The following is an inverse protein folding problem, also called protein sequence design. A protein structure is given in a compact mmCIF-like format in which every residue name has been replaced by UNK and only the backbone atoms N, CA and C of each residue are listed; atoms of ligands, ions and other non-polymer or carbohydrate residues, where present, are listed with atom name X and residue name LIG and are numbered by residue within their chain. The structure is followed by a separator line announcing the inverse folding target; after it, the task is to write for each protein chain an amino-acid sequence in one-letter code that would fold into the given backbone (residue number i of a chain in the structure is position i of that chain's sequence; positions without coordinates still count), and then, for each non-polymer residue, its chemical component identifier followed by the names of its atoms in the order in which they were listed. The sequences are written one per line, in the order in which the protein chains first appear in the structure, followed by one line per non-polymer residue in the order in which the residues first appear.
data_IF_152386872969
#
_entry.id   IF_152386872969
#
_cell.length_a   1.000
_cell.length_b   1.000
_cell.length_c   1.000
_cell.angle_alpha   90.00
_cell.angle_beta   90.00
_cell.angle_gamma   90.00
#
_symmetry.space_group_name_H-M   'P 1'
#
loop_
_entity.id
_entity.type
_entity.pdbx_description
1 polymer ?
#
# COMPACT_ATOMS: atom_id res chain seq x y z
N UNK A 1 17.11 13.67 -33.98
CA UNK A 1 15.91 13.58 -32.70
C UNK A 1 17.64 13.42 -31.66
N UNK A 2 17.46 13.77 -30.25
CA UNK A 2 18.45 12.98 -29.32
C UNK A 2 18.00 11.83 -28.81
N UNK A 3 17.93 10.69 -29.02
CA UNK A 3 17.51 9.21 -28.74
C UNK A 3 18.12 9.36 -27.47
N UNK A 4 17.26 9.14 -26.61
CA UNK A 4 17.52 8.44 -24.81
C UNK A 4 18.57 7.31 -25.50
N UNK A 5 19.17 7.06 -24.80
CA UNK A 5 19.74 5.91 -24.36
C UNK A 5 18.85 4.89 -23.93
N UNK A 6 17.67 5.50 -23.28
CA UNK A 6 16.83 4.45 -22.30
C UNK A 6 16.06 3.64 -23.48
N UNK A 7 15.69 4.35 -24.90
CA UNK A 7 14.87 4.00 -25.79
C UNK A 7 15.71 3.02 -26.96
N UNK A 8 17.26 2.92 -26.70
CA UNK A 8 17.95 2.24 -27.45
C UNK A 8 17.80 0.24 -26.91
N UNK A 9 16.97 -0.34 -27.50
CA UNK A 9 16.88 -1.52 -27.18
C UNK A 9 17.95 -2.18 -26.89
N UNK A 10 19.23 -2.21 -27.75
CA UNK A 10 20.68 -2.67 -27.62
C UNK A 10 20.75 -2.81 -26.50
N UNK A 11 21.16 -1.23 -26.23
CA UNK A 11 22.07 -0.86 -24.87
C UNK A 11 21.16 -0.79 -23.62
N UNK A 12 19.57 -1.02 -23.67
CA UNK A 12 18.85 -1.70 -22.58
C UNK A 12 19.67 -2.95 -22.40
N UNK A 13 19.53 -4.00 -23.21
CA UNK A 13 20.36 -5.31 -23.35
C UNK A 13 21.33 -5.09 -22.98
N UNK A 14 22.35 -4.80 -23.21
CA UNK A 14 24.31 -4.34 -22.79
C UNK A 14 24.27 -4.26 -21.15
N UNK A 15 23.23 -3.33 -20.67
CA UNK A 15 23.14 -2.82 -19.27
C UNK A 15 22.94 -3.80 -18.92
N UNK A 16 21.57 -4.18 -18.95
CA UNK A 16 20.72 -5.66 -18.04
C UNK A 16 22.08 -6.41 -18.52
N UNK A 17 23.02 -7.28 -19.03
CA UNK A 17 23.69 -8.14 -18.89
C UNK A 17 24.85 -8.15 -18.59
N UNK A 18 25.49 -6.90 -18.16
CA UNK A 18 26.48 -6.11 -17.21
C UNK A 18 25.71 -6.29 -15.95
N UNK A 19 24.51 -5.91 -15.92
CA UNK A 19 23.81 -6.16 -14.12
C UNK A 19 23.52 -7.29 -13.99
N UNK A 20 23.14 -8.24 -14.66
CA UNK A 20 22.82 -9.92 -14.34
C UNK A 20 24.50 -10.24 -14.27
N UNK A 21 25.33 -10.12 -14.98
CA UNK A 21 27.09 -10.06 -15.20
C UNK A 21 27.51 -9.94 -13.58
N UNK A 22 27.26 -8.78 -13.13
CA UNK A 22 28.14 -8.74 -11.49
C UNK A 22 26.88 -9.22 -10.80
N UNK A 23 25.87 -9.85 -10.79
CA UNK A 23 25.33 -10.46 -9.84
C UNK A 23 25.89 -11.62 -9.50
N UNK A 24 25.65 -12.14 -10.69
CA UNK A 24 26.27 -14.10 -10.45
C UNK A 24 27.89 -13.40 -10.16
N UNK A 25 28.60 -13.05 -10.54
CA UNK A 25 30.08 -12.57 -10.41
C UNK A 25 30.53 -12.45 -8.72
N UNK A 26 28.75 -11.38 -8.32
CA UNK A 26 28.98 -11.09 -6.61
C UNK A 26 28.94 -12.56 -5.94
N UNK A 27 27.86 -13.48 -6.32
CA UNK A 27 27.75 -14.82 -5.84
C UNK A 27 29.21 -15.77 -5.84
N UNK A 28 29.59 -15.61 -7.01
CA UNK A 28 30.69 -16.40 -7.00
C UNK A 28 31.91 -16.07 -6.40
N UNK A 29 32.37 -15.08 -6.72
CA UNK A 29 33.67 -14.66 -6.19
C UNK A 29 34.15 -14.16 -4.98
N UNK A 30 32.90 -13.67 -3.91
CA UNK A 30 32.45 -13.42 -2.64
C UNK A 30 32.01 -14.00 -2.02
N UNK A 31 33.12 -14.53 -0.51
CA UNK A 31 31.82 -15.35 0.24
C UNK A 31 31.40 -14.86 1.17
N UNK A 32 31.67 -13.12 1.37
CA UNK A 32 30.86 -12.28 2.25
C UNK A 32 29.81 -12.12 2.00
N UNK A 33 28.42 -12.82 2.86
CA UNK A 33 27.17 -12.18 2.11
C UNK A 33 26.58 -10.56 2.78
N UNK A 34 27.78 -9.97 3.38
CA UNK A 34 27.41 -9.07 3.37
C UNK A 34 28.08 -7.92 2.60
N UNK A 35 29.09 -8.28 1.57
CA UNK A 35 29.74 -7.55 1.02
C UNK A 35 28.61 -7.74 -0.60
N UNK A 36 28.27 -8.75 -0.47
CA UNK A 36 27.26 -9.57 -1.93
C UNK A 36 26.01 -8.63 -1.50
N UNK A 37 25.48 -8.54 -0.70
CA UNK A 37 24.49 -7.46 -0.36
C UNK A 37 24.48 -6.09 -1.00
N UNK A 38 25.42 -5.60 -0.38
CA UNK A 38 26.40 -4.35 -0.86
C UNK A 38 26.45 -3.99 -1.94
N UNK A 39 26.76 -4.51 -2.68
CA UNK A 39 27.17 -4.72 -4.52
C UNK A 39 25.55 -4.98 -5.16
N UNK A 40 24.86 -6.01 -4.62
CA UNK A 40 23.40 -6.22 -5.11
C UNK A 40 22.92 -4.56 -4.88
N UNK A 41 22.90 -4.04 -3.96
CA UNK A 41 22.01 -2.64 -3.51
C UNK A 41 22.42 -1.51 -4.09
N UNK A 42 23.81 -1.27 -4.11
CA UNK A 42 24.58 0.16 -4.90
C UNK A 42 24.19 -0.06 -6.40
N UNK A 43 24.61 -1.47 -6.92
CA UNK A 43 24.64 -1.52 -8.32
C UNK A 43 22.54 -1.16 -8.83
N UNK A 44 22.01 -1.91 -8.49
CA UNK A 44 20.60 -0.91 -8.21
C UNK A 44 20.10 0.50 -8.43
N UNK A 45 20.88 0.71 -7.21
CA UNK A 45 20.50 2.03 -7.13
C UNK A 45 21.48 3.07 -8.17
N UNK A 46 22.61 2.58 -9.05
CA UNK A 46 22.99 3.23 -9.48
C UNK A 46 22.63 3.07 -11.19
N UNK A 47 21.88 1.95 -11.52
CA UNK A 47 20.71 2.07 -12.31
C UNK A 47 19.79 2.43 -12.48
N UNK A 48 19.17 2.40 -11.37
CA UNK A 48 18.03 3.28 -11.12
C UNK A 48 17.81 4.55 -11.28
N UNK A 49 19.25 5.53 -10.99
CA UNK A 49 19.69 6.64 -10.78
C UNK A 49 19.92 7.18 -11.85
N UNK A 50 21.01 6.57 -12.87
CA UNK A 50 21.44 7.16 -14.07
C UNK A 50 20.17 6.43 -15.19
N UNK A 51 19.04 5.90 -15.11
CA UNK A 51 18.00 5.01 -16.43
C UNK A 51 17.74 6.37 -16.99
N UNK A 52 17.82 8.04 -16.74
CA UNK A 52 17.15 8.81 -17.93
C UNK A 52 19.20 9.68 -18.16
N UNK A 53 19.86 9.06 -18.11
CA UNK A 53 20.85 10.17 -18.43
C UNK A 53 20.89 10.37 -20.27
N UNK A 54 21.12 11.29 -20.13
CA UNK A 54 21.14 11.71 -21.79
C UNK A 54 22.50 11.98 -22.23
N UNK A 55 23.92 12.29 -21.41
CA UNK A 55 24.96 12.41 -22.09
C UNK A 55 25.63 11.03 -22.38
N UNK A 56 26.26 11.02 -23.79
CA UNK A 56 26.83 9.28 -23.71
C UNK A 56 28.20 9.26 -23.18
N UNK A 57 29.12 10.17 -22.66
CA UNK A 57 29.92 10.11 -21.88
C UNK A 57 29.88 9.79 -20.50
N UNK A 58 28.89 10.21 -20.20
CA UNK A 58 28.43 9.67 -18.22
C UNK A 58 28.16 7.88 -18.33
N UNK A 59 27.57 8.09 -19.34
CA UNK A 59 27.01 6.23 -19.77
C UNK A 59 28.30 5.48 -19.99
N UNK A 60 29.14 6.10 -20.96
CA UNK A 60 30.26 5.08 -21.25
C UNK A 60 31.59 5.18 -19.96
N UNK A 61 31.46 6.07 -18.86
CA UNK A 61 32.35 6.10 -17.77
C UNK A 61 31.34 5.14 -16.88
N UNK A 62 30.22 5.41 -16.71
CA UNK A 62 29.47 3.83 -15.60
C UNK A 62 29.21 3.01 -16.28
N UNK A 63 29.64 2.62 -17.83
CA UNK A 63 29.50 1.02 -18.04
C UNK A 63 31.26 0.74 -17.80
N UNK A 64 32.49 1.56 -18.25
CA UNK A 64 33.75 0.92 -18.04
C UNK A 64 34.16 0.77 -16.32
N UNK A 65 33.20 1.53 -15.28
CA UNK A 65 33.32 1.32 -13.98
C UNK A 65 32.56 0.13 -13.62
N UNK A 66 31.64 -0.48 -14.07
CA UNK A 66 31.03 -1.62 -14.26
C UNK A 66 32.22 -2.79 -14.59
N UNK A 67 32.61 -2.80 -15.60
CA UNK A 67 33.21 -3.37 -15.88
C UNK A 67 34.47 -3.83 -15.16
N UNK A 68 35.56 -2.65 -14.48
CA UNK A 68 36.28 -2.78 -13.76
C UNK A 68 35.95 -3.44 -12.33
N UNK A 69 35.00 -3.06 -12.19
CA UNK A 69 33.96 -3.82 -10.62
C UNK A 69 34.24 -5.02 -10.86
N UNK A 70 33.84 -5.72 -12.25
CA UNK A 70 33.45 -7.27 -12.58
C UNK A 70 34.96 -7.57 -12.72
N UNK A 71 35.96 -6.91 -13.20
CA UNK A 71 37.62 -6.98 -13.48
C UNK A 71 38.03 -7.45 -12.25
N UNK A 72 38.11 -6.96 -11.05
CA UNK A 72 38.14 -6.74 -9.84
C UNK A 72 37.60 -7.78 -8.82
N UNK A 73 36.28 -8.09 -9.38
CA UNK A 73 35.71 -9.00 -8.41
C UNK A 73 36.52 -10.95 -8.65
N UNK A 74 36.45 -10.85 -9.82
CA UNK A 74 36.69 -11.94 -10.51
C UNK A 74 38.79 -12.19 -10.22
N UNK A 75 39.09 -11.52 -9.80
CA UNK A 75 40.63 -11.13 -9.33
C UNK A 75 40.63 -11.25 -7.59
N UNK A 76 40.01 -11.69 -6.91
CA UNK A 76 39.50 -11.21 -5.82
C UNK A 76 40.16 -10.42 -5.01
N UNK A 77 39.94 -8.73 -5.61
CA UNK A 77 40.32 -8.05 -4.94
C UNK A 77 39.48 -6.86 -4.16
N UNK A 78 39.14 -7.63 -2.92
CA UNK A 78 38.24 -7.43 -2.23
C UNK A 78 38.13 -6.09 -1.63
N UNK A 79 39.33 -5.22 -1.31
CA UNK A 79 39.44 -4.67 -1.03
C UNK A 79 39.47 -3.48 -1.50
N UNK A 80 40.15 -3.03 -3.24
CA UNK A 80 39.33 -2.27 -3.65
C UNK A 80 37.47 -2.34 -4.02
N UNK A 81 37.18 -3.57 -4.26
CA UNK A 81 35.95 -3.24 -4.15
C UNK A 81 35.01 -2.64 -3.02
N UNK A 82 35.55 -3.11 -2.35
CA UNK A 82 34.67 -2.14 -1.16
C UNK A 82 35.04 -1.39 -0.69
N UNK A 83 36.32 0.23 -1.20
CA UNK A 83 36.65 1.20 -0.94
C UNK A 83 35.40 2.14 -2.28
N UNK A 84 35.73 1.59 -3.53
CA UNK A 84 34.91 1.73 -4.44
C UNK A 84 33.31 2.16 -4.00
N UNK A 85 32.54 0.63 -4.01
CA UNK A 85 31.17 0.82 -2.73
C UNK A 85 31.37 1.70 -1.69
N UNK A 86 32.64 2.33 -1.39
CA UNK A 86 32.63 2.87 -0.07
C UNK A 86 32.51 4.40 -1.00
N UNK A 87 33.11 4.61 -1.40
CA UNK A 87 33.05 6.23 -2.59
C UNK A 87 31.78 6.49 -3.38
N UNK A 88 31.57 5.22 -3.67
CA UNK A 88 29.56 5.72 -4.96
C UNK A 88 28.99 5.74 -3.56
N UNK A 89 28.84 5.51 -2.17
CA UNK A 89 28.00 5.46 -1.25
C UNK A 89 28.04 6.91 -0.95
N UNK A 90 29.74 7.44 -0.52
CA UNK A 90 29.62 8.62 0.30
C UNK A 90 29.25 9.53 -0.89
N UNK A 91 29.33 9.79 -1.82
CA UNK A 91 28.85 10.59 -2.96
C UNK A 91 27.37 11.41 -2.55
N UNK A 92 26.82 11.39 -1.04
CA UNK A 92 25.88 12.17 -0.56
C UNK A 92 26.51 13.22 0.57
N UNK A 93 26.86 14.11 -0.38
CA UNK A 93 26.85 15.80 0.47
C UNK A 93 28.85 16.13 0.16
N UNK A 94 29.26 15.98 -0.58
CA UNK A 94 30.65 16.59 -0.41
C UNK A 94 29.57 18.02 -1.62
N UNK A 95 29.50 19.09 -0.58
CA UNK A 95 29.54 20.97 -0.74
C UNK A 95 30.88 20.85 -1.84
N UNK A 96 30.66 21.03 -2.91
CA UNK A 96 31.96 21.24 -4.07
C UNK A 96 32.00 23.10 -3.60
N UNK A 97 32.96 23.52 -3.23
CA UNK A 97 33.56 24.73 -3.55
C UNK A 97 33.33 25.28 -4.73
N UNK A 98 32.01 25.98 -4.75
CA UNK A 98 32.07 26.43 -6.23
C UNK A 98 32.70 27.80 -6.59
N UNK A 99 33.87 28.34 -7.70
CA UNK A 99 34.37 29.13 -7.73
C UNK A 99 32.85 29.96 -8.29
N UNK A 100 32.52 31.15 -7.88
CA UNK A 100 31.43 31.98 -8.44
C UNK A 100 31.21 32.27 -9.96
N UNK A 101 30.42 31.04 -10.49
CA UNK A 101 29.46 31.66 -11.62
C UNK A 101 28.24 32.27 -11.12
N UNK A 102 27.87 33.36 -11.56
CA UNK A 102 26.24 33.97 -11.44
C UNK A 102 25.36 33.24 -11.56
N UNK A 103 24.83 33.02 -10.33
CA UNK A 103 23.31 32.25 -10.04
C UNK A 103 22.74 32.61 -11.39
N UNK A 104 22.04 31.45 -11.84
CA UNK A 104 20.68 32.17 -12.66
C UNK A 104 19.56 32.44 -11.71
N UNK A 105 18.49 34.11 -11.68
CA UNK A 105 18.13 34.32 -10.92
C UNK A 105 17.06 33.20 -10.57
N UNK A 106 17.32 33.60 -8.79
CA UNK A 106 16.54 32.75 -7.54
C UNK A 106 14.42 33.08 -8.42
N UNK A 107 14.30 31.46 -8.57
CA UNK A 107 13.07 31.38 -8.87
C UNK A 107 12.55 31.18 -7.09
N UNK A 108 11.85 32.95 -7.38
CA UNK A 108 11.28 32.91 -6.14
C UNK A 108 10.24 31.72 -6.10
N UNK A 109 10.61 31.20 -4.96
CA UNK A 109 9.42 30.36 -3.91
C UNK A 109 8.19 30.97 -3.84
N UNK A 110 7.44 31.00 -4.68
CA UNK A 110 6.22 31.42 -4.82
C UNK A 110 5.45 30.96 -3.63
N UNK A 111 4.46 32.11 -2.68
CA UNK A 111 4.35 31.23 -1.58
C UNK A 111 2.53 30.45 -2.17
N UNK A 112 2.47 29.51 -1.45
CA UNK A 112 1.29 28.30 -1.49
C UNK A 112 0.02 28.63 -1.70
N UNK A 113 -0.17 30.03 -1.01
CA UNK A 113 -1.51 30.26 -0.89
C UNK A 113 -1.60 31.10 -2.09
N UNK A 114 -0.63 31.98 -2.26
CA UNK A 114 -0.46 32.66 -4.02
C UNK A 114 -0.97 31.92 -4.90
N UNK A 115 0.03 31.07 -5.32
CA UNK A 115 -0.29 30.26 -6.24
C UNK A 115 -1.86 29.00 -5.95
N UNK A 116 -1.91 28.78 -5.22
CA UNK A 116 -3.79 28.40 -5.11
C UNK A 116 -4.85 29.50 -5.67
N UNK A 117 -4.29 31.03 -4.97
CA UNK A 117 -5.35 31.99 -5.57
C UNK A 117 -5.70 31.77 -7.46
N UNK A 118 -4.35 32.35 -7.45
CA UNK A 118 -3.66 32.24 -9.13
C UNK A 118 -5.02 30.46 -10.06
N UNK A 119 -4.56 29.83 -9.20
CA UNK A 119 -5.35 28.44 -9.86
C UNK A 119 -7.02 29.21 -9.87
N UNK A 120 -7.65 29.42 -8.66
CA UNK A 120 -8.84 29.82 -8.57
C UNK A 120 -9.51 30.77 -9.82
N UNK A 121 -8.54 31.84 -9.71
CA UNK A 121 -8.44 32.93 -11.10
C UNK A 121 -8.54 32.58 -12.27
N UNK A 122 -7.61 31.58 -12.72
CA UNK A 122 -7.05 31.12 -13.69
C UNK A 122 -8.83 30.15 -13.97
N UNK A 123 -9.26 29.26 -13.25
CA UNK A 123 -10.72 28.60 -13.76
C UNK A 123 -11.75 29.36 -13.51
N UNK A 124 -12.16 30.49 -12.65
CA UNK A 124 -12.92 31.05 -12.69
C UNK A 124 -13.09 31.70 -14.41
N UNK A 125 -11.79 32.20 -14.25
CA UNK A 125 -11.85 32.93 -15.83
C UNK A 125 -12.38 32.26 -17.09
N UNK A 126 -11.75 31.07 -17.02
CA UNK A 126 -12.25 30.02 -18.20
C UNK A 126 -13.94 29.73 -18.05
N UNK A 127 -14.17 29.63 -16.67
CA UNK A 127 -15.82 28.86 -16.66
C UNK A 127 -16.68 29.89 -17.41
N UNK A 128 -15.98 31.29 -17.12
CA UNK A 128 -16.71 32.98 -17.71
C UNK A 128 -16.64 33.38 -18.85
N UNK A 129 -15.39 32.58 -19.89
CA UNK A 129 -15.09 33.20 -20.89
C UNK A 129 -15.94 31.68 -21.65
N UNK A 130 -16.02 30.40 -21.10
CA UNK A 130 -16.59 29.15 -22.06
C UNK A 130 -18.35 30.19 -22.27
N UNK A 131 -18.83 30.66 -21.35
CA UNK A 131 -20.08 31.79 -20.72
C UNK A 131 -20.17 32.50 -21.75
N UNK A 132 -18.98 33.23 -22.51
CA UNK A 132 -19.30 34.29 -22.98
C UNK A 132 -19.58 35.61 -22.73
N UNK A 133 -19.64 35.49 -21.11
CA UNK A 133 -19.13 36.44 -19.86
C UNK A 133 -18.21 37.63 -19.67
N UNK A 134 -16.77 37.00 -20.35
CA UNK A 134 -15.57 37.61 -20.15
C UNK A 134 -14.71 37.55 -21.54
N UNK A 135 -14.03 38.61 -21.76
CA UNK A 135 -12.79 38.78 -23.14
C UNK A 135 -11.98 37.75 -22.96
N UNK A 136 -11.50 37.21 -23.89
CA UNK A 136 -10.71 36.17 -24.10
C UNK A 136 -9.21 36.85 -23.76
N UNK A 137 -9.05 38.16 -23.83
CA UNK A 137 -7.90 38.86 -23.31
C UNK A 137 -8.11 39.47 -22.25
N UNK A 138 -7.64 39.65 -20.96
CA UNK A 138 -7.97 40.69 -19.58
C UNK A 138 -6.45 40.68 -19.33
N UNK A 139 -6.31 42.16 -18.74
CA UNK A 139 -5.12 42.66 -18.69
C UNK A 139 -4.85 42.11 -17.26
N UNK A 140 -3.61 42.32 -16.44
CA UNK A 140 -2.94 41.79 -15.31
C UNK A 140 -3.78 42.30 -14.25
N UNK A 141 -3.77 43.74 -14.72
CA UNK A 141 -4.48 44.79 -13.25
C UNK A 141 -5.55 44.16 -13.15
N UNK A 142 -6.49 44.01 -13.96
CA UNK A 142 -8.11 43.90 -13.90
C UNK A 142 -7.96 42.45 -13.25
N UNK A 143 -7.06 41.53 -13.78
CA UNK A 143 -7.04 40.24 -13.24
C UNK A 143 -7.16 40.27 -11.42
N UNK A 144 -5.96 40.72 -10.93
CA UNK A 144 -5.95 41.20 -9.58
C UNK A 144 -6.90 41.55 -8.62
N UNK A 145 -6.83 43.14 -9.15
CA UNK A 145 -7.73 44.03 -8.54
C UNK A 145 -9.17 43.53 -8.59
N UNK A 146 -9.89 43.19 -9.78
CA UNK A 146 -11.72 43.33 -9.83
C UNK A 146 -11.50 41.14 -9.85
N UNK A 147 -11.06 40.54 -10.78
CA UNK A 147 -11.58 39.44 -11.07
C UNK A 147 -11.33 38.12 -9.71
N UNK A 148 -9.75 38.51 -9.06
CA UNK A 148 -9.66 37.48 -7.80
C UNK A 148 -10.36 37.46 -6.76
N UNK A 149 -10.92 39.01 -6.43
CA UNK A 149 -12.15 39.03 -5.28
C UNK A 149 -13.18 38.23 -5.39
N UNK A 150 -13.97 38.31 -6.97
CA UNK A 150 -14.81 38.06 -7.08
C UNK A 150 -14.83 36.32 -7.46
N UNK A 151 -13.46 35.76 -8.15
CA UNK A 151 -13.06 33.84 -8.24
C UNK A 151 -12.68 33.70 -6.83
N UNK A 152 -12.53 33.96 -5.80
CA UNK A 152 -12.86 33.91 -4.44
C UNK A 152 -13.90 33.63 -3.84
N UNK A 153 -15.12 35.03 -3.72
CA UNK A 153 -16.25 34.97 -3.54
C UNK A 153 -17.00 33.38 -4.28
N UNK A 154 -17.09 33.81 -5.82
CA UNK A 154 -17.19 32.46 -6.12
C UNK A 154 -17.04 30.84 -5.66
N UNK A 155 -16.06 30.70 -5.08
CA UNK A 155 -15.12 29.30 -4.65
C UNK A 155 -15.88 29.37 -3.33
N UNK A 156 -15.94 30.26 -2.74
CA UNK A 156 -15.74 30.40 -1.42
C UNK A 156 -17.35 30.30 -1.37
N UNK A 157 -18.69 30.78 -2.45
CA UNK A 157 -19.76 30.09 -1.95
C UNK A 157 -20.34 28.82 -2.47
N UNK A 158 -19.20 28.36 -3.65
CA UNK A 158 -19.55 27.04 -4.08
C UNK A 158 -19.35 25.61 -2.48
N UNK A 159 -18.21 26.37 -1.47
CA UNK A 159 -18.12 25.73 -0.77
C UNK A 159 -18.93 26.04 0.62
N UNK A 160 -19.80 26.98 0.61
CA UNK A 160 -20.87 27.38 1.53
C UNK A 160 -22.32 26.84 0.97
N UNK A 161 -22.24 26.45 -0.39
CA UNK A 161 -23.69 25.56 -0.54
C UNK A 161 -23.58 23.96 -0.47
N UNK A 162 -22.13 23.82 -0.48
CA UNK A 162 -21.93 22.28 0.09
C UNK A 162 -21.69 21.80 1.11
N UNK A 163 -21.65 23.22 2.34
CA UNK A 163 -21.37 23.03 3.90
C UNK A 163 -23.48 23.40 3.87
N UNK A 164 -24.06 23.68 3.42
CA UNK A 164 -25.58 24.42 3.55
C UNK A 164 -26.01 22.42 3.38
N UNK A 165 -25.74 21.61 2.16
CA UNK A 165 -26.06 20.79 1.61
C UNK A 165 -26.16 19.58 2.75
N UNK A 166 -24.61 19.51 3.56
CA UNK A 166 -24.30 18.77 4.54
C UNK A 166 -24.67 18.82 5.86
N UNK A 167 -25.06 20.15 6.19
CA UNK A 167 -26.16 20.40 7.24
C UNK A 167 -27.52 19.80 7.22
N UNK A 168 -28.10 20.22 6.06
CA UNK A 168 -29.39 19.87 5.70
C UNK A 168 -29.47 17.98 5.49
N UNK A 169 -28.28 17.22 5.14
CA UNK A 169 -28.29 15.61 5.17
C UNK A 169 -28.52 15.36 6.81
N UNK A 170 -28.30 16.23 7.80
CA UNK A 170 -28.21 15.54 9.16
C UNK A 170 -26.68 15.62 9.35
N UNK A 171 -26.78 14.49 10.93
CA UNK A 171 -25.69 14.22 11.31
C UNK A 171 -25.06 12.96 10.35
N UNK A 172 -23.44 13.50 10.53
CA UNK A 172 -22.68 12.14 9.73
C UNK A 172 -22.78 10.73 10.10
N UNK A 173 -23.92 10.03 9.70
CA UNK A 173 -24.36 8.45 9.75
C UNK A 173 -23.07 7.47 9.68
N UNK A 174 -23.10 7.07 11.17
CA UNK A 174 -22.52 5.94 11.29
C UNK A 174 -22.47 4.63 10.88
N UNK A 175 -22.15 3.88 10.31
CA UNK A 175 -21.97 2.50 9.88
C UNK A 175 -21.17 1.95 10.35
N UNK A 176 -20.77 0.26 10.22
CA UNK A 176 -20.11 -0.90 10.82
C UNK A 176 -19.71 -1.74 9.19
N UNK A 177 -18.40 -1.24 9.37
CA UNK A 177 -17.70 -1.24 7.87
C UNK A 177 -16.83 -2.79 8.42
N UNK A 178 -16.23 -3.39 7.68
CA UNK A 178 -15.10 -4.79 7.57
C UNK A 178 -13.88 -4.79 6.51
N UNK A 179 -12.73 -5.27 6.96
CA UNK A 179 -12.47 -5.58 6.37
C UNK A 179 -11.70 -7.57 6.03
N UNK A 180 -12.07 -8.08 5.07
CA UNK A 180 -11.22 -9.41 4.83
C UNK A 180 -9.82 -9.71 5.15
N UNK A 181 -9.69 -10.64 6.15
CA UNK A 181 -8.37 -11.03 6.24
C UNK A 181 -8.45 -13.02 6.46
N UNK A 182 -8.15 -13.66 5.02
CA UNK A 182 -8.69 -14.79 4.84
C UNK A 182 -9.93 -15.26 5.19
N UNK A 183 -10.19 -16.21 6.37
CA UNK A 183 -11.74 -16.71 6.70
C UNK A 183 -12.16 -15.29 7.79
N UNK A 184 -11.74 -14.83 8.25
CA UNK A 184 -11.41 -13.78 9.25
C UNK A 184 -12.03 -12.50 8.81
N UNK A 185 -12.79 -11.85 8.99
CA UNK A 185 -13.59 -10.51 8.77
C UNK A 185 -13.46 -9.44 10.37
N UNK A 186 -12.51 -8.47 10.23
CA UNK A 186 -12.16 -7.75 11.02
C UNK A 186 -13.19 -6.85 10.84
N UNK A 187 -14.05 -6.64 11.73
CA UNK A 187 -15.21 -5.35 12.43
C UNK A 187 -14.72 -3.98 12.82
N UNK A 188 -15.06 -2.78 12.15
CA UNK A 188 -14.64 -2.18 12.86
C UNK A 188 -15.42 -0.43 12.03
N UNK A 189 -15.86 0.46 13.17
CA UNK A 189 -16.67 1.41 12.70
C UNK A 189 -16.28 2.97 12.51
N UNK A 190 -17.02 2.91 11.26
CA UNK A 190 -16.85 3.90 10.11
C UNK A 190 -17.57 5.48 10.78
N UNK A 191 -17.11 6.62 11.32
CA UNK A 191 -17.54 7.33 11.24
C UNK A 191 -16.88 9.07 10.75
N UNK A 192 -17.56 10.32 11.50
CA UNK A 192 -16.74 11.31 10.53
C UNK A 192 -15.22 11.55 11.73
N UNK A 193 -15.63 11.02 12.70
CA UNK A 193 -14.01 10.82 13.53
C UNK A 193 -13.55 9.80 13.13
N UNK A 194 -13.11 8.95 12.93
CA UNK A 194 -13.16 7.69 12.65
C UNK A 194 -12.40 6.99 11.13
N UNK A 195 -12.24 8.22 10.11
CA UNK A 195 -11.74 8.20 8.97
C UNK A 195 -10.58 8.68 8.52
N UNK A 196 -9.56 8.27 7.56
CA UNK A 196 -8.31 8.69 6.78
C UNK A 196 -7.22 8.45 7.80
N UNK A 197 -6.50 9.76 7.95
CA UNK A 197 -5.57 9.95 8.78
C UNK A 197 -5.97 10.04 10.29
N UNK A 198 -7.39 10.02 10.31
CA UNK A 198 -7.74 9.95 11.68
C UNK A 198 -8.17 9.10 12.38
N UNK A 199 -8.20 8.02 11.49
CA UNK A 199 -8.56 6.65 11.95
C UNK A 199 -7.27 6.08 12.95
N UNK A 200 -7.79 5.13 14.16
CA UNK A 200 -6.58 4.65 15.01
C UNK A 200 -5.86 3.99 14.68
N UNK A 201 -4.53 4.27 14.73
CA UNK A 201 -3.19 3.55 14.64
C UNK A 201 -3.43 2.00 15.23
N UNK A 202 -4.21 1.96 15.97
CA UNK A 202 -4.00 0.46 16.72
C UNK A 202 -5.19 0.09 15.82
N UNK A 203 -6.17 0.01 15.33
CA UNK A 203 -7.00 -0.68 14.60
C UNK A 203 -5.83 -0.50 12.72
N UNK A 204 -5.28 0.28 12.28
CA UNK A 204 -4.52 0.24 11.47
C UNK A 204 -3.62 -0.70 11.64
N UNK A 205 -2.64 -0.90 12.47
CA UNK A 205 -1.60 -1.83 13.03
C UNK A 205 -2.31 -3.02 13.13
N UNK A 206 -3.52 -3.55 14.25
CA UNK A 206 -4.25 -4.89 14.22
C UNK A 206 -4.87 -5.65 12.38
N UNK A 207 -4.81 -4.61 11.66
CA UNK A 207 -5.77 -5.16 10.13
C UNK A 207 -4.44 -5.48 9.22
N UNK A 208 -3.19 -4.90 9.63
CA UNK A 208 -1.92 -5.58 8.84
C UNK A 208 -1.85 -6.64 9.33
N UNK A 209 -1.54 -6.89 10.87
CA UNK A 209 -1.06 -8.08 11.59
C UNK A 209 -1.89 -9.37 11.20
N UNK A 210 -3.49 -8.99 11.40
CA UNK A 210 -4.07 -10.22 11.02
C UNK A 210 -3.58 -10.57 9.12
N UNK A 211 -3.81 -9.34 8.29
CA UNK A 211 -3.48 -9.96 6.97
C UNK A 211 -2.24 -10.70 7.04
N UNK A 212 -1.25 -10.23 7.32
CA UNK A 212 0.13 -11.04 7.17
C UNK A 212 0.26 -12.07 8.21
N UNK A 213 -0.69 -12.05 9.19
CA UNK A 213 -0.69 -13.99 9.87
C UNK A 213 -1.75 -15.19 9.02
N UNK A 214 -2.80 -14.12 8.32
CA UNK A 214 -3.68 -15.13 7.32
C UNK A 214 -3.06 -15.38 6.40
N UNK A 215 -2.07 -14.32 5.45
CA UNK A 215 -0.71 -14.67 5.03
C UNK A 215 -0.17 -15.93 4.70
N UNK A 216 -0.01 -15.70 6.21
CA UNK A 216 1.46 -16.93 6.45
C UNK A 216 1.01 -18.20 6.90
N UNK A 217 -0.53 -17.77 7.03
CA UNK A 217 -1.17 -19.82 7.24
C UNK A 217 -1.43 -19.66 5.89
N UNK A 218 -2.03 -19.25 4.95
CA UNK A 218 -2.01 -20.03 3.65
C UNK A 218 -1.03 -20.12 3.15
N UNK A 219 0.35 -19.21 3.42
CA UNK A 219 1.80 -20.07 2.58
C UNK A 219 1.89 -21.55 3.34
N UNK A 220 1.51 -21.79 4.67
CA UNK A 220 2.19 -22.54 5.32
C UNK A 220 0.66 -24.08 4.79
N UNK A 221 -0.37 -23.64 4.47
CA UNK A 221 -0.92 -24.95 3.93
C UNK A 221 -0.49 -24.94 2.63
N UNK A 222 -0.07 -23.58 1.36
CA UNK A 222 0.87 -24.06 0.23
C UNK A 222 1.90 -24.86 0.40
N UNK A 223 2.71 -24.94 1.36
CA UNK A 223 3.70 -25.78 1.36
C UNK A 223 3.36 -26.80 2.42
N UNK A 224 2.41 -27.18 3.16
CA UNK A 224 1.56 -28.15 3.49
C UNK A 224 1.33 -29.56 2.30
N UNK A 225 0.87 -28.75 1.00
CA UNK A 225 0.02 -29.48 0.15
C UNK A 225 1.43 -29.77 -1.05
N UNK A 226 2.34 -28.97 -1.11
CA UNK A 226 3.57 -29.43 -1.46
C UNK A 226 4.55 -30.69 -0.47
N UNK A 227 4.31 -30.35 -0.04
CA UNK A 227 5.05 -31.47 1.57
C UNK A 227 4.24 -33.21 1.24
N UNK A 228 3.01 -32.97 1.36
CA UNK A 228 2.44 -33.87 1.12
C UNK A 228 2.12 -35.03 -0.22
N UNK A 229 2.64 -34.21 -1.25
CA UNK A 229 3.48 -35.10 -2.49
C UNK A 229 4.37 -35.17 -2.65
N UNK A 230 5.68 -34.54 -2.03
CA UNK A 230 6.65 -35.49 -1.75
C UNK A 230 6.73 -36.57 -0.60
N UNK A 231 6.05 -36.25 0.75
CA UNK A 231 5.88 -37.58 1.50
C UNK A 231 5.04 -39.06 0.94
N UNK A 232 4.22 -38.25 -0.17
CA UNK A 232 3.80 -39.28 -0.68
C UNK A 232 4.42 -40.10 -1.69
N UNK A 233 5.02 -39.51 -2.29
CA UNK A 233 5.96 -40.05 -3.33
C UNK A 233 7.50 -41.08 -2.63
N UNK A 234 7.73 -40.51 -1.71
CA UNK A 234 8.71 -41.53 -0.28
C UNK A 234 7.95 -42.40 0.41
N UNK A 235 6.91 -42.04 0.37
CA UNK A 235 5.99 -43.39 0.90
C UNK A 235 5.84 -44.21 -0.09
N UNK A 236 5.38 -44.04 -0.99
CA UNK A 236 5.45 -45.22 -2.50
C UNK A 236 7.06 -45.73 -2.86
N UNK A 237 8.18 -45.44 -2.91
CA UNK A 237 9.57 -45.81 -2.75
C UNK A 237 9.64 -45.91 -1.84
N UNK A 238 9.68 -46.36 -0.56
CA UNK A 238 9.76 -46.90 0.88
C UNK A 238 8.86 -48.23 0.73
N UNK A 239 7.98 -48.08 0.62
CA UNK A 239 7.28 -49.25 0.30
C UNK A 239 7.14 -50.15 -0.84
N UNK A 240 7.58 -49.63 -1.74
CA UNK A 240 8.16 -50.59 -3.08
C UNK A 240 9.70 -51.12 -2.57
N UNK A 241 10.38 -50.56 -2.10
CA UNK A 241 11.54 -51.17 -1.38
C UNK A 241 11.19 -52.37 -0.41
N UNK A 242 10.62 -52.02 0.46
CA UNK A 242 9.78 -53.41 1.47
C UNK A 242 9.18 -54.53 0.64
N UNK A 243 8.15 -54.48 -0.43
CA UNK A 243 7.50 -54.73 -0.48
C UNK A 243 7.36 -55.40 -2.08
N UNK A 244 8.24 -54.90 -3.31
CA UNK A 244 8.57 -55.23 -4.05
C UNK A 244 6.96 -54.49 -5.17
N UNK A 245 6.25 -54.21 -4.56
CA UNK A 245 4.95 -53.29 -5.41
C UNK A 245 4.53 -52.02 -5.25
N UNK A 246 4.31 -51.09 -6.52
CA UNK A 246 4.03 -49.64 -6.68
C UNK A 246 2.52 -49.45 -6.16
N UNK A 247 2.19 -48.39 -5.24
CA UNK A 247 1.04 -48.10 -4.94
C UNK A 247 0.31 -47.41 -5.49
N UNK A 248 -0.65 -47.10 -5.59
CA UNK A 248 -1.88 -46.12 -6.51
C UNK A 248 -2.00 -44.82 -6.09
N UNK A 249 -1.98 -43.84 -7.13
CA UNK A 249 -2.60 -42.44 -6.70
C UNK A 249 -4.05 -42.41 -6.34
N UNK A 250 -4.83 -43.15 -5.84
CA UNK A 250 -6.25 -43.60 -5.50
C UNK A 250 -5.75 -43.65 -4.08
N UNK A 251 -5.24 -44.11 -3.54
CA UNK A 251 -4.92 -44.66 -2.20
C UNK A 251 -4.24 -42.47 -1.39
N UNK A 252 -3.64 -41.94 -2.47
CA UNK A 252 -3.42 -40.98 -1.43
C UNK A 252 -4.76 -39.87 -1.86
N UNK A 253 -5.64 -39.87 -2.89
CA UNK A 253 -6.62 -39.28 -2.76
C UNK A 253 -7.70 -39.27 -1.62
N UNK A 254 -7.83 -40.83 -0.75
CA UNK A 254 -8.91 -41.18 0.03
C UNK A 254 -8.37 -40.42 0.94
N UNK A 255 -6.63 -40.44 1.77
CA UNK A 255 -6.29 -40.19 2.79
C UNK A 255 -6.59 -39.13 3.17
N UNK A 256 -6.73 -38.29 1.86
CA UNK A 256 -6.91 -36.49 2.09
C UNK A 256 -8.73 -36.31 1.97
N UNK A 257 -9.37 -36.87 1.21
CA UNK A 257 -10.90 -37.01 0.62
C UNK A 257 -11.55 -37.15 2.04
N UNK A 258 -11.42 -38.60 2.75
CA UNK A 258 -12.07 -39.09 4.23
C UNK A 258 -12.30 -37.56 4.94
N UNK A 259 -11.92 -36.64 5.01
CA UNK A 259 -12.27 -35.43 5.91
C UNK A 259 -12.77 -34.24 5.00
N UNK A 260 -12.63 -33.94 3.72
CA UNK A 260 -13.62 -33.15 2.80
C UNK A 260 -14.66 -32.87 3.03
N UNK A 261 -15.77 -34.06 3.13
CA UNK A 261 -16.86 -34.41 3.63
C UNK A 261 -16.92 -33.91 4.88
N UNK A 262 -16.37 -34.13 5.82
CA UNK A 262 -16.47 -33.62 7.47
C UNK A 262 -16.77 -32.13 7.78
N UNK A 263 -15.56 -31.30 6.84
CA UNK A 263 -15.52 -30.18 7.12
C UNK A 263 -16.24 -29.38 5.97
N UNK A 264 -17.29 -29.81 5.20
CA UNK A 264 -18.61 -29.27 4.55
C UNK A 264 -19.72 -29.12 5.66
N UNK A 265 -20.12 -30.73 6.29
CA UNK A 265 -21.58 -30.48 7.27
C UNK A 265 -21.06 -29.56 8.46
N UNK A 266 -20.16 -29.15 8.41
CA UNK A 266 -20.20 -27.96 9.84
C UNK A 266 -20.62 -26.80 9.47
N UNK A 267 -21.18 -26.72 8.58
CA UNK A 267 -21.96 -25.18 8.28
C UNK A 267 -23.34 -25.51 8.37
N UNK A 268 -24.18 -27.38 8.13
CA UNK A 268 -25.23 -27.86 7.84
C UNK A 268 -25.35 -28.37 9.46
N UNK A 269 -26.25 -27.93 10.49
CA UNK A 269 -26.33 -28.94 11.87
C UNK A 269 -27.21 -30.42 11.68
N UNK A 270 -26.38 -31.41 11.06
CA UNK A 270 -27.19 -32.51 11.69
C UNK A 270 -26.15 -33.71 11.84
N UNK A 271 -25.85 -34.19 12.76
CA UNK A 271 -24.94 -35.09 13.08
C UNK A 271 -25.36 -36.34 13.06
N UNK A 272 -25.39 -37.39 11.70
CA UNK A 272 -25.74 -38.64 11.90
C UNK A 272 -24.20 -39.52 11.69
N UNK A 273 -23.94 -39.90 12.49
CA UNK A 273 -22.87 -40.89 13.23
C UNK A 273 -23.11 -42.54 12.21
N UNK A 274 -22.93 -42.49 10.92
CA UNK A 274 -23.07 -43.90 10.76
C UNK A 274 -21.64 -44.19 10.86
N UNK A 275 -21.08 -45.10 12.09
CA UNK A 275 -20.64 -46.25 12.08
C UNK A 275 -20.13 -47.27 11.13
N UNK A 276 -19.38 -47.70 10.38
CA UNK A 276 -19.11 -48.88 9.85
C UNK A 276 -17.93 -49.50 10.24
N UNK A 277 -17.88 -50.51 10.33
CA UNK A 277 -16.90 -51.10 11.25
C UNK A 277 -15.75 -51.40 10.55
N UNK A 278 -14.68 -51.12 11.33
CA UNK A 278 -12.92 -51.46 10.69
C UNK A 278 -13.10 -52.31 9.88
N UNK A 279 -12.69 -53.00 8.80
CA UNK A 279 -11.71 -54.35 8.36
C UNK A 279 -10.81 -53.82 8.15
N UNK A 280 -9.90 -54.71 9.12
CA UNK A 280 -8.47 -54.51 9.24
C UNK A 280 -7.73 -54.48 8.39
N UNK A 281 -6.79 -53.01 8.82
CA UNK A 281 -6.46 -52.33 7.45
C UNK A 281 -5.05 -53.01 7.21
N UNK A 282 -4.40 -53.18 5.91
CA UNK A 282 -3.58 -54.25 5.91
C UNK A 282 -1.97 -53.22 6.20
N UNK A 283 -1.17 -53.87 6.98
CA UNK A 283 0.26 -53.56 7.35
C UNK A 283 0.77 -52.11 6.35
N UNK A 284 0.89 -51.89 5.40
CA UNK A 284 0.81 -51.24 4.51
C UNK A 284 0.08 -49.68 4.79
N UNK A 285 -0.52 -49.65 5.80
CA UNK A 285 -1.50 -48.47 6.12
C UNK A 285 -0.18 -47.91 6.74
N UNK A 286 0.56 -48.23 8.49
CA UNK A 286 1.00 -47.34 8.92
C UNK A 286 1.95 -46.95 8.52
N UNK A 287 3.21 -46.93 7.35
CA UNK A 287 3.81 -46.52 6.66
C UNK A 287 3.86 -45.52 5.84
N UNK A 288 2.71 -45.44 4.90
CA UNK A 288 1.72 -44.22 4.20
C UNK A 288 1.30 -43.19 5.59
N UNK A 289 0.75 -43.89 6.53
CA UNK A 289 0.17 -42.90 7.39
C UNK A 289 1.18 -42.56 8.37
N UNK A 290 2.52 -42.87 8.53
CA UNK A 290 3.66 -42.22 9.05
C UNK A 290 3.98 -40.96 7.92
N UNK A 291 4.08 -41.50 7.08
CA UNK A 291 4.22 -40.13 6.69
C UNK A 291 3.40 -38.98 5.89
N UNK A 292 2.34 -39.39 6.07
CA UNK A 292 1.05 -38.53 5.71
C UNK A 292 0.29 -37.60 6.91
N UNK A 293 0.52 -38.16 7.98
CA UNK A 293 -0.03 -38.04 9.40
C UNK A 293 0.05 -36.72 9.99
N UNK A 294 1.36 -36.37 10.03
CA UNK A 294 2.14 -34.88 10.43
C UNK A 294 1.44 -33.91 9.84
N UNK A 295 1.73 -34.10 8.54
CA UNK A 295 0.87 -33.16 7.48
C UNK A 295 -0.21 -32.78 7.69
N UNK A 296 -1.18 -33.79 7.73
CA UNK A 296 -2.39 -33.68 7.84
C UNK A 296 -2.90 -32.80 9.43
N UNK A 297 -1.84 -33.47 9.98
CA UNK A 297 -2.08 -32.79 12.12
C UNK A 297 -1.84 -31.29 11.34
N UNK A 298 -0.92 -31.18 10.74
CA UNK A 298 -0.69 -29.44 10.69
C UNK A 298 -1.29 -28.74 10.15
N UNK A 299 -2.16 -28.90 8.74
CA UNK A 299 -3.24 -28.61 7.89
C UNK A 299 -4.40 -28.78 9.43
N UNK A 300 -4.78 -29.62 9.65
CA UNK A 300 -5.77 -29.63 10.81
C UNK A 300 -5.85 -28.38 12.20
N UNK A 301 -4.38 -28.05 12.41
CA UNK A 301 -4.40 -27.30 13.34
C UNK A 301 -4.22 -25.64 12.99
N UNK A 302 -3.63 -25.41 11.27
CA UNK A 302 -4.10 -24.44 10.69
C UNK A 302 -5.35 -24.17 10.37
N UNK A 303 -6.48 -24.52 10.19
CA UNK A 303 -7.60 -24.80 9.90
C UNK A 303 -8.46 -24.15 11.12
N UNK A 304 -8.11 -25.08 12.41
CA UNK A 304 -8.24 -24.43 13.70
C UNK A 304 -8.14 -23.29 14.25
N UNK A 305 -6.96 -23.25 13.88
CA UNK A 305 -6.64 -21.61 14.19
C UNK A 305 -7.19 -20.36 13.55
N UNK A 306 -7.79 -20.82 11.99
CA UNK A 306 -7.87 -20.10 11.44
C UNK A 306 -9.84 -19.76 11.75
N UNK A 307 -10.50 -20.81 12.07
CA UNK A 307 -11.52 -20.77 12.44
C UNK A 307 -11.66 -20.30 14.07
N UNK A 308 -10.93 -20.17 14.85
CA UNK A 308 -10.95 -19.52 16.28
C UNK A 308 -10.75 -18.45 15.99
N UNK A 309 -9.73 -17.43 15.04
CA UNK A 309 -9.94 -16.26 14.73
C UNK A 309 -10.81 -15.97 14.36
N UNK A 310 -11.66 -16.25 13.46
CA UNK A 310 -12.91 -15.82 13.06
C UNK A 310 -13.93 -15.63 13.57
N UNK A 311 -14.18 -16.47 14.58
CA UNK A 311 -15.10 -16.75 15.48
C UNK A 311 -14.70 -15.64 16.82
N UNK A 312 -13.06 -15.31 16.99
CA UNK A 312 -13.03 -13.87 17.91
C UNK A 312 -13.35 -12.76 17.34
N UNK A 313 -13.55 -12.40 15.89
CA UNK A 313 -14.06 -11.27 15.12
C UNK A 313 -15.48 -11.28 15.30
N UNK A 314 -16.11 -11.85 15.13
CA UNK A 314 -17.53 -12.50 15.35
C UNK A 314 -18.22 -12.03 16.54
N UNK A 315 -17.43 -12.42 17.56
CA UNK A 315 -17.74 -11.96 19.26
C UNK A 315 -17.54 -10.22 19.31
N UNK A 316 -15.99 -10.56 18.74
CA UNK A 316 -16.09 -8.69 18.68
C UNK A 316 -16.84 -7.76 18.22
N UNK A 317 -17.35 -8.18 17.34
CA UNK A 317 -18.10 -7.26 16.62
C UNK A 317 -19.92 -7.74 17.41
N UNK A 318 -20.09 -8.09 17.99
CA UNK A 318 -21.56 -8.54 19.01
C UNK A 318 -21.13 -7.67 20.35
N UNK A 319 -20.21 -7.97 20.61
CA UNK A 319 -19.75 -7.51 22.17
C UNK A 319 -19.29 -5.93 22.80
N UNK A 320 -18.02 -5.60 21.34
CA UNK A 320 -17.60 -4.77 21.60
C UNK A 320 -18.05 -3.58 20.61
N UNK A 321 -18.30 -3.71 19.59
CA UNK A 321 -18.77 -2.45 18.68
C UNK A 321 -20.28 -2.21 18.52
N UNK A 322 -21.09 -3.08 18.67
CA UNK A 322 -22.16 -2.81 18.48
C UNK A 322 -23.01 -2.03 19.93
N UNK A 323 -22.58 -2.85 21.24
CA UNK A 323 -23.18 -2.71 22.53
C UNK A 323 -22.33 -0.92 22.95
N UNK A 324 -21.32 -0.93 22.69
CA UNK A 324 -20.53 -0.01 23.37
C UNK A 324 -20.07 1.35 22.57
N UNK A 325 -19.29 0.79 21.40
CA UNK A 325 -18.32 1.66 20.77
C UNK A 325 -19.36 2.63 19.44
N UNK A 326 -20.08 2.12 19.26
CA UNK A 326 -21.22 2.37 18.12
C UNK A 326 -22.29 3.94 18.80
N UNK A 327 -22.64 3.48 19.85
CA UNK A 327 -23.13 4.73 20.92
C UNK A 327 -22.33 6.09 20.93
N UNK A 328 -20.77 5.31 21.79
CA UNK A 328 -19.91 6.58 21.77
C UNK A 328 -19.89 7.62 20.35
N UNK A 329 -19.68 6.92 19.37
CA UNK A 329 -19.33 7.48 18.35
C UNK A 329 -20.60 8.33 18.14
N UNK A 330 -21.94 7.96 17.80
CA UNK A 330 -23.38 8.44 17.48
C UNK A 330 -22.88 9.90 18.15
N UNK A 331 -22.93 9.59 19.78
CA UNK A 331 -23.46 11.06 20.65
C UNK A 331 -21.96 11.90 20.00
N UNK A 332 -21.10 11.36 19.85
CA UNK A 332 -19.95 12.35 19.80
C UNK A 332 -20.05 12.91 18.03
N UNK A 333 -20.32 12.45 17.37
CA UNK A 333 -20.81 12.77 15.97
C UNK A 333 -22.02 13.75 15.75
N UNK A 334 -23.16 13.24 16.84
CA UNK A 334 -24.33 14.32 16.90
C UNK A 334 -23.88 15.92 17.65
N UNK A 335 -22.83 15.72 19.01
CA UNK A 335 -22.81 16.53 19.06
C UNK A 335 -21.39 17.61 18.26
N UNK A 336 -20.35 16.92 17.48
CA UNK A 336 -19.77 17.80 15.69
C UNK A 336 -21.29 18.30 15.11
N UNK A 337 -22.15 17.74 14.68
CA UNK A 337 -23.11 18.21 14.43
C UNK A 337 -23.78 19.32 14.39
N UNK A 338 -24.80 19.32 15.96
CA UNK A 338 -24.85 20.28 16.63
C UNK A 338 -24.29 21.69 16.75
N UNK A 339 -22.88 21.34 16.67
CA UNK A 339 -21.28 22.27 17.31
C UNK A 339 -21.45 23.14 16.08
N UNK A 340 -21.26 22.35 14.91
CA UNK A 340 -21.15 22.80 13.46
C UNK A 340 -22.31 23.44 12.86
N UNK A 341 -23.72 23.18 13.24
CA UNK A 341 -24.83 23.57 13.17
C UNK A 341 -25.38 24.93 13.43
N UNK A 342 -25.05 25.21 15.15
CA UNK A 342 -25.05 26.78 15.78
C UNK A 342 -24.38 27.69 15.08
N UNK A 343 -22.54 27.11 14.86
CA UNK A 343 -21.85 27.89 14.58
C UNK A 343 -21.95 28.36 12.34
N UNK A 344 -23.08 27.58 12.05
CA UNK A 344 -23.82 27.72 10.71
C UNK A 344 -24.66 28.84 10.99
N UNK A 345 -25.47 29.25 11.99
CA UNK A 345 -26.28 29.66 11.98
C UNK A 345 -26.70 30.88 12.60
N UNK A 346 -25.29 31.00 13.67
CA UNK A 346 -25.08 32.41 13.97
C UNK A 346 -24.19 33.03 13.00
N UNK A 347 -23.10 32.55 11.74
CA UNK A 347 -22.79 33.00 10.55
C UNK A 347 -24.12 33.66 9.67
N UNK A 348 -24.92 32.50 9.29
CA UNK A 348 -25.73 33.34 8.79
C UNK A 348 -26.52 34.51 9.23
N UNK A 349 -26.94 34.58 9.97
CA UNK A 349 -27.69 35.45 10.61
C UNK A 349 -26.62 37.05 11.08
N UNK A 350 -25.53 37.01 11.85
CA UNK A 350 -24.45 37.63 11.52
C UNK A 350 -23.30 38.31 10.29
N UNK A 351 -22.70 37.55 9.63
CA UNK A 351 -21.61 38.00 9.39
C UNK A 351 -22.88 37.55 7.22
N UNK A 352 -23.22 36.61 6.86
CA UNK A 352 -23.67 37.16 5.60
C UNK A 352 -24.18 37.72 5.18
N UNK A 353 -24.97 38.75 5.22
CA UNK A 353 -25.59 39.80 5.40
C UNK A 353 -24.84 41.02 4.68
N UNK A 354 -23.49 40.77 5.52
CA UNK A 354 -22.74 41.90 5.46
C UNK A 354 -21.68 41.48 4.51
N UNK A 355 -21.39 40.94 3.63
CA UNK A 355 -20.78 40.05 2.77
C UNK A 355 -20.30 40.97 1.84
N UNK A 356 -19.35 41.41 1.73
CA UNK A 356 -18.59 42.16 0.50
C UNK A 356 -17.61 41.66 -0.49
N UNK A 357 -17.54 40.75 -1.93
CA UNK A 357 -16.44 40.18 -2.29
C UNK A 357 -15.16 41.23 -2.19
N UNK A 358 -15.07 42.23 -2.09
CA UNK A 358 -13.68 43.57 -1.92
C UNK A 358 -13.60 43.93 -0.86
N UNK A 359 -13.74 43.77 0.03
CA UNK A 359 -13.08 44.13 1.44
C UNK A 359 -12.46 42.99 2.13
N UNK A 360 -11.69 43.31 2.65
CA UNK A 360 -10.51 41.81 2.68
C UNK A 360 -11.02 41.17 4.26
N UNK A 361 -11.83 41.91 4.95
CA UNK A 361 -12.36 41.62 6.42
C UNK A 361 -13.81 40.85 6.79
N UNK A 362 -14.70 41.12 5.28
CA UNK A 362 -16.14 40.82 5.10
C UNK A 362 -15.93 40.13 3.66
N UNK A 363 -15.12 39.51 3.07
CA UNK A 363 -15.63 38.77 2.11
C UNK A 363 -15.30 37.84 2.62
N UNK A 364 -16.26 36.65 1.87
CA UNK A 364 -16.48 35.19 1.75
C UNK A 364 -15.40 33.88 2.63
N UNK A 365 -14.03 34.04 2.13
CA UNK A 365 -13.55 33.31 2.44
C UNK A 365 -13.27 33.54 4.14
N UNK A 366 -13.05 35.01 4.19
CA UNK A 366 -12.29 35.71 5.50
C UNK A 366 -13.73 35.13 6.78
N UNK A 367 -14.72 35.52 6.13
CA UNK A 367 -15.76 34.90 6.98
C UNK A 367 -15.61 33.48 7.31
N UNK A 368 -15.41 32.64 6.58
CA UNK A 368 -15.57 31.21 6.19
C UNK A 368 -14.28 30.32 6.93
N UNK A 369 -13.22 31.53 7.14
CA UNK A 369 -12.01 31.46 8.20
C UNK A 369 -12.25 32.00 9.50
N UNK A 370 -13.14 32.44 9.73
CA UNK A 370 -13.16 33.62 11.33
C UNK A 370 -14.00 31.88 12.10
N UNK A 371 -14.92 31.53 11.24
CA UNK A 371 -15.88 30.55 11.75
C UNK A 371 -15.21 29.18 11.61
N UNK A 372 -14.17 29.11 11.12
CA UNK A 372 -13.26 27.58 11.51
C UNK A 372 -13.88 27.14 10.05
N UNK A 373 -14.61 26.93 8.97
CA UNK A 373 -14.89 26.26 8.51
C UNK A 373 -14.25 25.96 7.38
N UNK A 374 -13.14 26.78 6.99
CA UNK A 374 -11.50 26.52 5.77
C UNK A 374 -10.78 26.77 6.89
N UNK A 375 -9.19 25.92 6.65
CA UNK A 375 -8.38 25.83 7.18
C UNK A 375 -7.34 26.98 6.49
#
# INVERSE_FOLDING_TARGET
MPLHFKNLAQHRNYVLHWYRYTLRNSSRYTSSAHLQCRIRRITKNVLKKHKADMSSWSVYILLNEIKELNERLISGDITWVWDKLSSTAKAKKKRKNILEVPSPPSVMTEDPNHIREMNILHQYIKERQKELKLPLNIPNEYKSKLLLPLALHNDSLKKLHRLQIQLAQGPPKIHLNYTSAGRSRIWFIRSALNKGKRQSKALGRLIRMEKKQNQNILNYLDSCQENSIWAWHEAVWEHYLVTGKILRNEQFTSFFHENASKSREILGGTLISTSTPVQSQPPWSNLVEDWLHPIKSAMKILQKKSVERAKYFDQYRRKILMDGHAKFFNQKSNQMYSNRLARYKIMAEQDLPFVTPFFARQNLPSVLKSRKFVK
#
